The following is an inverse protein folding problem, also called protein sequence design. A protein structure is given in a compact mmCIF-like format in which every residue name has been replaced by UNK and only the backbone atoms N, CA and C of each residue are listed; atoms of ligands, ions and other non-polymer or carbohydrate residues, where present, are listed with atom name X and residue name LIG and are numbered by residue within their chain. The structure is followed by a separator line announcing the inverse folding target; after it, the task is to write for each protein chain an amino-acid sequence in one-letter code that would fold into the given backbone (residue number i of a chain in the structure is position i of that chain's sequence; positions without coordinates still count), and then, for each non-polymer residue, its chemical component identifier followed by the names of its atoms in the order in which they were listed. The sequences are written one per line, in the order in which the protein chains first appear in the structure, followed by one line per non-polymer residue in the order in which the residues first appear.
data_IF_536101952045
#
_entry.id   IF_536101952045
#
_cell.length_a   1.000
_cell.length_b   1.000
_cell.length_c   1.000
_cell.angle_alpha   90.00
_cell.angle_beta   90.00
_cell.angle_gamma   90.00
#
_symmetry.space_group_name_H-M   'P 1'
#
loop_
_entity.id
_entity.type
_entity.pdbx_description
1 polymer ?
#
# COMPACT_ATOMS: atom_id res chain seq x y z
N UNK A 1 -5.15 43.94 -18.63
CA UNK A 1 -6.23 43.62 -17.92
C UNK A 1 -5.78 42.36 -17.60
N UNK A 2 -5.59 41.78 -16.09
CA UNK A 2 -4.63 40.25 -15.51
C UNK A 2 -5.78 39.58 -15.84
N UNK A 3 -5.90 38.30 -16.70
CA UNK A 3 -6.82 37.28 -16.28
C UNK A 3 -5.60 36.01 -15.39
N UNK A 4 -6.06 36.07 -14.12
CA UNK A 4 -5.38 35.52 -13.49
C UNK A 4 -5.99 33.75 -13.75
N UNK A 5 -4.92 32.90 -14.30
CA UNK A 5 -5.35 31.62 -14.27
C UNK A 5 -4.95 31.19 -13.00
N UNK A 6 -6.41 30.98 -12.29
CA UNK A 6 -6.76 30.20 -11.02
C UNK A 6 -5.54 29.06 -11.31
N UNK A 7 -4.47 29.34 -10.41
CA UNK A 7 -3.72 27.91 -10.11
C UNK A 7 -4.57 26.96 -9.39
N UNK A 8 -4.91 26.23 -9.67
CA UNK A 8 -5.10 24.90 -9.40
C UNK A 8 -4.16 24.41 -8.17
N UNK A 9 -4.18 24.81 -7.35
CA UNK A 9 -3.47 23.90 -6.12
C UNK A 9 -3.39 22.93 -6.39
N UNK A 10 -2.69 22.27 -6.78
CA UNK A 10 -2.40 20.75 -6.41
C UNK A 10 -2.14 19.94 -5.05
N UNK A 11 -3.57 20.33 -4.34
CA UNK A 11 -3.39 19.73 -3.05
C UNK A 11 -4.29 18.30 -3.43
N UNK A 12 -3.87 17.32 -2.65
CA UNK A 12 -4.38 16.12 -2.85
C UNK A 12 -5.82 16.10 -2.38
N UNK A 13 -7.02 16.45 -3.15
CA UNK A 13 -8.10 16.36 -2.99
C UNK A 13 -8.64 15.31 -2.25
N UNK A 14 -8.59 14.91 -1.16
CA UNK A 14 -9.37 12.93 -1.06
C UNK A 14 -10.41 13.31 -1.17
N UNK A 15 -10.95 12.42 -2.11
CA UNK A 15 -12.26 12.58 -2.35
C UNK A 15 -13.08 12.12 -1.09
N UNK A 16 -13.84 12.95 -0.57
CA UNK A 16 -14.67 12.12 -0.08
C UNK A 16 -15.78 11.13 0.01
N UNK A 17 -15.97 10.41 1.12
CA UNK A 17 -16.99 9.11 0.94
C UNK A 17 -18.10 9.85 1.94
N UNK A 18 -19.49 9.86 1.42
CA UNK A 18 -20.89 9.97 2.07
C UNK A 18 -21.75 8.82 1.85
N UNK A 19 -22.12 8.28 3.44
CA UNK A 19 -22.57 7.68 3.11
C UNK A 19 -24.14 7.94 2.56
N UNK A 20 -24.70 7.39 1.40
CA UNK A 20 -26.07 7.67 1.01
C UNK A 20 -27.42 7.25 1.78
N UNK A 21 -27.49 6.48 2.78
CA UNK A 21 -28.29 6.10 3.96
C UNK A 21 -28.60 7.20 5.04
N UNK A 22 -27.62 7.89 5.06
CA UNK A 22 -27.28 9.33 6.45
C UNK A 22 -26.85 10.02 5.95
N UNK A 23 -26.32 10.88 5.22
CA UNK A 23 -25.26 12.13 3.75
C UNK A 23 -24.37 12.18 5.23
N UNK A 24 -23.54 11.59 6.07
CA UNK A 24 -22.92 11.45 6.95
C UNK A 24 -21.34 11.50 6.14
N UNK A 25 -20.25 12.01 6.28
CA UNK A 25 -19.15 11.73 6.01
C UNK A 25 -18.47 10.77 6.82
N UNK A 26 -17.95 9.34 5.94
CA UNK A 26 -17.33 8.49 6.40
C UNK A 26 -16.22 7.94 5.31
N UNK A 27 -15.38 8.88 5.47
CA UNK A 27 -14.45 9.14 4.40
C UNK A 27 -13.19 8.41 5.63
N UNK A 28 -12.93 8.74 6.78
CA UNK A 28 -12.14 8.27 7.61
C UNK A 28 -12.43 6.81 7.57
N UNK A 29 -13.45 6.32 8.14
CA UNK A 29 -14.01 4.64 8.58
C UNK A 29 -13.98 3.92 6.96
N UNK A 30 -14.01 4.37 5.93
CA UNK A 30 -14.06 4.03 4.99
C UNK A 30 -12.58 3.77 4.59
N UNK A 31 -11.74 4.85 4.85
CA UNK A 31 -10.15 4.56 4.50
C UNK A 31 -9.62 3.22 5.21
N UNK A 32 -10.03 3.62 6.70
CA UNK A 32 -9.44 2.91 7.83
C UNK A 32 -9.96 1.08 7.32
N UNK A 33 -11.33 0.63 6.99
CA UNK A 33 -11.48 -0.46 7.03
C UNK A 33 -10.69 -1.07 5.21
N UNK A 34 -10.54 0.16 4.67
CA UNK A 34 -9.85 -0.76 3.49
C UNK A 34 -8.10 -0.75 3.44
N UNK A 35 -7.51 -0.08 4.17
CA UNK A 35 -6.47 -0.53 5.35
C UNK A 35 -6.28 -1.42 5.82
N UNK A 36 -7.23 -1.97 6.20
CA UNK A 36 -7.04 -3.51 7.27
C UNK A 36 -7.34 -4.37 6.26
N UNK A 37 -8.37 -4.30 5.58
CA UNK A 37 -8.25 -5.36 4.48
C UNK A 37 -6.83 -5.54 3.38
N UNK A 38 -6.61 -4.38 2.62
CA UNK A 38 -5.24 -4.24 2.29
C UNK A 38 -3.57 -4.62 3.38
N UNK A 39 -4.16 -4.51 4.24
CA UNK A 39 -3.20 -5.22 5.72
C UNK A 39 -2.92 -6.69 5.74
N UNK A 40 -4.31 -7.42 5.66
CA UNK A 40 -5.09 -8.48 5.16
C UNK A 40 -3.96 -9.26 4.23
N UNK A 41 -4.26 -8.70 3.20
CA UNK A 41 -4.04 -9.13 2.00
C UNK A 41 -2.38 -9.18 1.92
N UNK A 42 -1.68 -8.40 2.31
CA UNK A 42 -0.48 -7.99 2.42
C UNK A 42 0.36 -9.17 3.22
N UNK A 43 -0.05 -9.15 4.31
CA UNK A 43 -0.23 -10.35 5.49
C UNK A 43 -0.09 -11.81 5.22
N UNK A 44 -0.74 -11.92 4.19
CA UNK A 44 -1.09 -13.35 3.49
C UNK A 44 0.29 -13.81 2.62
N UNK A 45 0.37 -12.83 1.56
CA UNK A 45 1.69 -12.48 0.71
C UNK A 45 2.97 -12.24 1.63
N UNK A 46 3.14 -12.13 2.37
CA UNK A 46 3.98 -12.13 3.05
C UNK A 46 4.48 -13.64 3.85
N UNK A 47 3.24 -13.75 4.38
CA UNK A 47 3.38 -15.85 4.34
C UNK A 47 3.55 -16.39 3.65
N UNK A 48 3.52 -16.42 2.62
CA UNK A 48 3.56 -17.50 1.24
C UNK A 48 4.78 -17.04 0.90
N UNK A 49 5.69 -15.51 1.42
CA UNK A 49 7.31 -15.51 0.66
C UNK A 49 8.38 -16.07 1.94
N UNK A 50 7.53 -16.26 3.46
CA UNK A 50 8.08 -17.22 4.52
C UNK A 50 8.12 -18.99 3.91
N UNK A 51 7.17 -18.82 3.34
CA UNK A 51 7.31 -20.65 3.21
C UNK A 51 7.85 -21.11 1.49
N UNK A 52 8.42 -19.77 0.73
CA UNK A 52 9.02 -20.20 -0.12
C UNK A 52 10.95 -19.91 0.33
N UNK A 53 10.73 -18.90 0.92
CA UNK A 53 11.86 -18.41 1.78
C UNK A 53 12.70 -20.14 2.59
N UNK A 54 11.27 -20.69 3.56
CA UNK A 54 12.27 -22.12 4.38
C UNK A 54 12.35 -23.11 2.98
N UNK A 55 11.70 -23.36 2.03
CA UNK A 55 12.21 -24.17 0.73
C UNK A 55 13.54 -23.79 0.25
N UNK A 56 13.82 -22.18 0.30
CA UNK A 56 14.73 -22.04 -0.79
C UNK A 56 15.55 -20.82 -0.71
N UNK A 57 16.17 -21.03 0.50
CA UNK A 57 16.85 -20.07 1.33
C UNK A 57 17.89 -19.47 0.42
N UNK A 58 18.66 -19.83 -0.49
CA UNK A 58 19.76 -18.96 -1.54
C UNK A 58 19.15 -18.04 -2.03
N UNK A 59 17.48 -17.72 -2.22
CA UNK A 59 16.85 -17.29 -3.50
C UNK A 59 15.89 -16.43 -2.58
N UNK A 60 16.78 -15.66 -1.48
CA UNK A 60 16.00 -14.79 -0.72
C UNK A 60 16.21 -13.70 -1.65
N UNK A 61 16.53 -13.27 -2.20
CA UNK A 61 16.19 -11.76 -3.40
C UNK A 61 15.34 -11.95 -4.53
N UNK A 62 15.28 -13.17 -4.99
CA UNK A 62 13.95 -13.50 -5.86
C UNK A 62 12.91 -13.46 -5.38
N UNK A 63 12.68 -14.26 -3.71
CA UNK A 63 11.65 -14.42 -3.44
C UNK A 63 11.37 -13.02 -2.94
N UNK A 64 12.35 -12.13 -2.61
CA UNK A 64 11.79 -10.65 -2.13
C UNK A 64 11.01 -9.90 -2.97
N UNK A 65 11.82 -9.81 -4.29
CA UNK A 65 11.33 -8.91 -5.37
C UNK A 65 9.85 -9.58 -5.84
N UNK A 66 9.43 -11.38 -6.41
CA UNK A 66 8.27 -11.77 -6.70
C UNK A 66 6.93 -11.05 -5.52
N UNK A 67 7.62 -11.58 -4.26
CA UNK A 67 6.44 -11.21 -3.09
C UNK A 67 6.42 -9.54 -2.78
N UNK A 68 7.37 -9.01 -3.04
CA UNK A 68 6.99 -7.29 -3.09
C UNK A 68 6.39 -6.75 -4.11
N UNK A 69 6.45 -7.27 -4.99
CA UNK A 69 6.03 -6.66 -6.77
C UNK A 69 4.43 -7.30 -6.24
N UNK A 70 4.06 -8.20 -6.29
CA UNK A 70 2.69 -9.39 -5.66
C UNK A 70 2.09 -7.72 -4.52
N UNK A 71 2.80 -7.48 -3.58
CA UNK A 71 2.18 -6.19 -2.34
C UNK A 71 2.14 -5.37 -3.30
N UNK A 72 3.37 -4.42 -4.03
CA UNK A 72 2.91 -3.19 -4.90
C UNK A 72 1.67 -3.72 -5.68
N UNK A 73 0.98 -4.55 -6.61
CA UNK A 73 0.10 -4.52 -7.20
C UNK A 73 -1.07 -4.67 -6.34
N UNK A 74 -1.39 -5.30 -5.44
CA UNK A 74 -2.39 -5.36 -4.67
C UNK A 74 -2.50 -3.57 -3.96
N UNK A 75 -1.48 -3.23 -2.89
CA UNK A 75 -1.83 -2.05 -2.44
C UNK A 75 -1.84 -0.61 -3.62
N UNK A 76 -1.00 -0.89 -4.24
CA UNK A 76 -0.17 0.69 -5.03
C UNK A 76 -0.88 0.48 -6.56
N UNK A 77 -1.23 -0.56 -7.12
CA UNK A 77 -2.83 -0.42 -8.14
C UNK A 77 -3.88 -0.52 -7.94
N UNK A 78 -4.33 -1.53 -6.63
CA UNK A 78 -5.19 -1.80 -6.51
C UNK A 78 -6.13 -0.98 -5.56
N UNK A 79 -5.61 0.10 -4.88
CA UNK A 79 -6.40 1.09 -4.20
C UNK A 79 -7.20 2.17 -5.19
N UNK A 80 -7.99 2.01 -5.32
CA UNK A 80 -9.11 3.43 -6.01
C UNK A 80 -9.69 4.19 -4.71
N UNK A 81 -9.58 5.23 -4.86
CA UNK A 81 -9.68 6.33 -4.41
C UNK A 81 -8.91 6.70 -3.23
N UNK A 82 -9.52 7.55 -2.00
CA UNK A 82 -9.20 7.91 -0.49
C UNK A 82 -7.85 7.45 0.10
N UNK A 83 -8.00 6.19 -0.50
CA UNK A 83 -7.24 5.14 0.36
C UNK A 83 -6.23 4.67 -0.95
N UNK A 84 -5.65 5.27 -1.68
CA UNK A 84 -4.45 5.20 -2.70
C UNK A 84 -3.09 5.99 -2.11
N UNK A 85 -3.80 7.18 -1.85
CA UNK A 85 -2.78 7.94 -0.82
C UNK A 85 -2.62 7.31 1.00
N UNK A 86 -3.26 6.74 1.09
CA UNK A 86 -2.90 6.19 2.57
C UNK A 86 -2.64 4.87 2.46
N UNK A 87 -2.16 4.08 1.27
CA UNK A 87 -1.56 2.64 0.95
C UNK A 87 -0.15 2.61 1.09
N UNK A 88 0.40 4.20 0.68
CA UNK A 88 1.80 4.34 0.56
C UNK A 88 2.47 4.16 1.88
N UNK A 89 2.34 4.60 2.97
CA UNK A 89 3.32 3.82 4.36
C UNK A 89 2.43 2.76 4.69
N UNK A 90 1.16 2.28 4.29
CA UNK A 90 1.24 0.63 4.50
C UNK A 90 2.47 0.10 3.93
N UNK A 91 2.18 0.13 2.41
CA UNK A 91 3.30 -0.55 1.46
C UNK A 91 4.78 -0.24 1.62
N UNK A 92 5.32 0.88 2.53
CA UNK A 92 6.55 0.96 2.47
C UNK A 92 6.66 0.07 4.09
N UNK A 93 5.85 0.28 5.12
CA UNK A 93 6.00 -0.56 6.04
C UNK A 93 6.18 -2.21 5.79
N UNK A 94 5.50 -2.89 4.57
CA UNK A 94 4.86 -4.35 4.49
C UNK A 94 6.58 -4.40 3.62
N UNK A 95 6.79 -3.40 2.67
CA UNK A 95 8.85 -3.68 2.14
C UNK A 95 9.76 -3.86 3.15
N UNK A 96 9.57 -3.43 3.90
CA UNK A 96 10.74 -3.42 5.13
C UNK A 96 10.47 -4.63 5.89
N UNK A 97 8.79 -4.82 6.22
CA UNK A 97 8.58 -6.37 6.91
C UNK A 97 9.29 -7.70 6.21
N UNK A 98 9.03 -7.67 4.79
CA UNK A 98 9.02 -8.71 4.00
C UNK A 98 10.31 -8.88 4.04
N UNK A 99 11.77 -7.72 4.04
CA UNK A 99 13.46 -7.77 3.40
C UNK A 99 13.64 -8.12 4.97
N UNK A 100 13.00 -7.62 5.93
CA UNK A 100 13.86 -8.25 7.66
C UNK A 100 13.50 -9.41 7.71
N UNK A 101 12.00 -10.18 7.53
CA UNK A 101 11.53 -11.75 7.65
C UNK A 101 12.70 -12.89 6.34
N UNK A 102 13.05 -12.04 5.60
CA UNK A 102 13.77 -12.86 4.69
C UNK A 102 15.62 -12.49 4.84
N UNK A 103 15.74 -11.85 5.69
CA UNK A 103 17.29 -11.60 6.21
C UNK A 103 17.69 -11.08 5.13
N UNK A 104 17.50 -9.26 4.29
CA UNK A 104 17.73 -9.11 3.42
C UNK A 104 18.34 -7.84 4.37
N UNK A 105 19.40 -7.13 3.46
CA UNK A 105 19.76 -6.26 4.28
C UNK A 105 18.79 -3.99 3.66
N UNK A 106 18.61 -3.19 4.29
CA UNK A 106 18.30 -2.00 3.80
C UNK A 106 18.49 -1.39 2.60
N UNK A 107 20.41 -1.86 2.94
CA UNK A 107 20.98 -1.19 1.33
C UNK A 107 20.48 -1.56 0.23
N UNK A 108 19.85 -3.01 0.23
CA UNK A 108 19.52 -4.13 -1.04
C UNK A 108 18.38 -3.68 -1.42
N UNK A 109 17.56 -2.71 -1.28
CA UNK A 109 16.73 -2.98 -1.34
C UNK A 109 15.79 -1.43 -1.22
N UNK A 110 16.93 -0.35 -1.86
CA UNK A 110 16.80 0.85 -1.81
C UNK A 110 16.37 0.96 -3.16
#
# INVERSE_FOLDING_TARGET
MKNRKEEITNEHMMQRVIDPATGKDITGEYINQKLEELDKIAETIIKKAVQNYRNNRNKKMEIYEEFYWQIHEKLGMGSIGPATAAAGPLMDSKKYKLAQILDIDAEDIK
#
